data_IF_079196288209
#
_entry.id   IF_079196288209
#
_cell.length_a   1.000
_cell.length_b   1.000
_cell.length_c   1.000
_cell.angle_alpha   90.00
_cell.angle_beta   90.00
_cell.angle_gamma   90.00
#
_symmetry.space_group_name_H-M   'P 1'
#
loop_
_entity.id
_entity.type
_entity.pdbx_description
1 polymer ?
#
# COMPACT_ATOMS: atom_id res chain seq x y z
N UNK A 1 22.23 8.52 6.05
CA UNK A 1 21.87 7.21 4.98
C UNK A 1 21.19 6.16 5.73
N UNK A 2 21.76 5.56 7.15
CA UNK A 2 20.95 4.61 8.13
C UNK A 2 19.92 5.04 8.16
N UNK A 3 18.83 6.20 8.51
CA UNK A 3 18.00 6.30 8.94
C UNK A 3 16.52 5.75 8.27
N UNK A 4 16.80 5.81 6.85
CA UNK A 4 15.80 5.09 5.53
C UNK A 4 15.26 3.55 5.79
N UNK A 5 16.29 2.86 6.61
CA UNK A 5 16.31 1.49 6.56
C UNK A 5 15.03 0.75 7.71
N UNK A 6 15.44 1.62 8.48
CA UNK A 6 14.16 0.75 9.66
C UNK A 6 12.60 1.43 9.58
N UNK A 7 12.58 2.70 8.52
CA UNK A 7 11.24 2.62 8.47
C UNK A 7 10.81 1.87 6.96
N UNK A 8 11.88 1.70 5.82
CA UNK A 8 11.40 0.49 5.11
C UNK A 8 10.72 -0.82 5.50
N UNK A 9 12.01 -1.45 6.71
CA UNK A 9 11.56 -2.43 6.88
C UNK A 9 10.12 -2.65 7.74
N UNK A 10 9.63 -1.67 8.46
CA UNK A 10 8.20 -1.33 8.96
C UNK A 10 7.32 -1.27 7.92
N UNK A 11 7.52 -0.62 6.86
CA UNK A 11 6.49 -0.31 6.01
C UNK A 11 6.26 -1.58 5.40
N UNK A 12 7.16 -2.73 4.84
CA UNK A 12 7.67 -4.11 4.30
C UNK A 12 6.42 -5.24 5.37
N UNK A 13 7.01 -4.90 6.65
CA UNK A 13 6.31 -5.60 7.44
C UNK A 13 4.55 -5.91 7.46
N UNK A 14 4.21 -4.18 7.33
CA UNK A 14 2.48 -3.47 7.37
C UNK A 14 1.90 -3.84 5.98
N UNK A 15 2.68 -4.16 5.25
CA UNK A 15 2.36 -4.41 3.75
C UNK A 15 1.95 -5.81 3.49
N UNK A 16 2.41 -6.66 3.90
CA UNK A 16 2.46 -8.33 4.35
C UNK A 16 1.15 -8.74 4.97
N UNK A 17 -0.09 -7.78 5.62
CA UNK A 17 -0.81 -7.93 6.81
C UNK A 17 -1.96 -7.37 5.22
N UNK A 18 -2.72 -8.43 5.21
CA UNK A 18 -3.62 -8.51 3.98
C UNK A 18 -4.86 -7.58 4.89
N UNK A 19 -5.16 -7.39 5.86
CA UNK A 19 -5.71 -6.58 6.67
C UNK A 19 -5.82 -4.72 6.70
N UNK A 20 -4.24 -4.77 6.75
CA UNK A 20 -3.61 -3.14 6.88
C UNK A 20 -3.81 -2.73 5.29
N UNK A 21 -3.63 -3.58 4.18
CA UNK A 21 -3.16 -3.11 2.93
C UNK A 21 -4.87 -2.78 2.54
N UNK A 22 -6.03 -3.60 2.71
CA UNK A 22 -7.21 -3.13 2.19
C UNK A 22 -7.63 -2.01 2.83
N UNK A 23 -7.53 -1.84 4.47
CA UNK A 23 -7.45 -0.74 5.03
C UNK A 23 -6.82 0.53 4.51
N UNK A 24 -5.53 0.74 4.05
CA UNK A 24 -4.76 1.67 3.01
C UNK A 24 -5.74 1.78 2.03
N UNK A 25 -5.59 0.95 1.04
CA UNK A 25 -6.49 0.93 -0.46
C UNK A 25 -7.55 2.01 0.06
N UNK A 26 -7.98 1.39 1.05
CA UNK A 26 -9.54 2.19 0.96
C UNK A 26 -9.59 3.67 1.28
N UNK A 27 -9.00 3.61 2.26
CA UNK A 27 -8.21 5.37 2.47
C UNK A 27 -7.61 6.08 1.48
N UNK A 28 -6.61 5.30 1.20
CA UNK A 28 -5.96 5.65 -0.08
C UNK A 28 -6.83 6.53 -1.07
N UNK A 29 -8.04 5.68 -1.61
CA UNK A 29 -8.99 6.23 -2.73
C UNK A 29 -10.06 7.22 -2.14
N UNK A 30 -10.22 7.11 -0.87
CA UNK A 30 -11.08 8.17 -0.22
C UNK A 30 -10.49 9.65 -0.06
N UNK A 31 -9.22 9.62 -0.07
CA UNK A 31 -8.26 10.78 -0.11
C UNK A 31 -7.69 11.50 -1.19
N UNK A 32 -7.01 10.63 -1.86
CA UNK A 32 -6.12 10.98 -3.00
C UNK A 32 -7.06 11.92 -3.92
N UNK A 33 -8.46 11.78 -4.16
CA UNK A 33 -8.99 12.68 -5.07
C UNK A 33 -9.12 14.03 -4.64
N UNK A 34 -9.14 14.18 -3.16
CA UNK A 34 -8.90 15.81 -2.81
C UNK A 34 -7.89 16.45 -2.84
N UNK A 35 -6.36 15.32 -2.75
CA UNK A 35 -5.32 16.08 -2.32
C UNK A 35 -5.06 17.29 -3.47
N UNK A 36 -4.94 16.50 -4.72
CA UNK A 36 -4.54 17.75 -5.55
C UNK A 36 -5.51 19.70 -5.20
N UNK A 37 -6.78 19.06 -5.30
CA UNK A 37 -7.61 20.24 -5.89
C UNK A 37 -7.66 20.87 -4.29
N UNK A 38 -6.98 20.73 -3.13
CA UNK A 38 -7.00 21.04 -1.67
C UNK A 38 -5.34 22.30 -1.80
N UNK A 39 -4.38 21.14 -2.19
CA UNK A 39 -3.32 21.87 -2.92
C UNK A 39 -3.64 23.34 -3.21
N UNK A 40 -3.95 22.74 -4.79
CA UNK A 40 -3.96 23.81 -5.88
C UNK A 40 -5.04 25.52 -4.63
N UNK A 41 -5.71 25.14 -4.69
CA UNK A 41 -6.56 26.13 -4.03
C UNK A 41 -5.69 26.70 -2.54
N UNK A 42 -4.82 25.86 -1.87
CA UNK A 42 -4.40 26.40 -1.10
C UNK A 42 -3.60 27.45 -1.62
N UNK A 43 -2.38 26.96 -2.56
CA UNK A 43 -1.53 27.64 -3.06
C UNK A 43 -2.00 29.25 -4.33
N UNK A 44 -3.32 28.72 -4.47
CA UNK A 44 -4.21 30.19 -5.12
C UNK A 44 -4.14 31.00 -4.55
N UNK A 45 -4.82 30.86 -3.26
CA UNK A 45 -5.00 31.47 -1.82
C UNK A 45 -3.88 32.50 -0.66
N UNK A 46 -2.96 31.42 -1.42
CA UNK A 46 -1.56 32.06 -0.55
C UNK A 46 -0.75 33.13 -1.88
N UNK A 47 -0.92 32.71 -2.84
CA UNK A 47 -0.83 33.85 -4.01
C UNK A 47 -1.87 34.75 -4.18
N UNK A 48 -3.29 34.74 -3.76
CA UNK A 48 -3.42 36.09 -3.83
C UNK A 48 -3.84 36.90 -2.60
N UNK A 49 -3.19 35.97 -1.29
CA UNK A 49 -2.95 37.02 -0.04
C UNK A 49 -1.68 37.12 0.00
N UNK A 50 -0.49 36.78 -0.28
CA UNK A 50 1.05 37.17 0.16
C UNK A 50 1.62 36.94 -0.84
N UNK A 51 1.23 36.88 -2.53
CA UNK A 51 2.10 36.95 -3.64
C UNK A 51 2.72 38.28 -3.49
N UNK A 52 2.04 39.61 -3.49
CA UNK A 52 2.89 40.75 -3.48
C UNK A 52 4.16 41.07 -2.94
N UNK A 53 4.36 40.53 -1.68
CA UNK A 53 4.75 40.51 -0.42
C UNK A 53 5.78 39.40 -0.29
N UNK A 54 5.79 38.19 -0.66
CA UNK A 54 6.84 37.31 -1.44
C UNK A 54 7.11 37.62 -2.21
N UNK A 55 6.98 38.19 -3.32
CA UNK A 55 8.05 38.79 -4.95
C UNK A 55 8.80 40.07 -4.23
N UNK A 56 8.32 41.24 -3.43
CA UNK A 56 9.41 42.11 -3.31
C UNK A 56 10.05 41.19 -1.94
N UNK A 57 9.74 40.26 -1.19
CA UNK A 57 11.33 39.37 -0.64
C UNK A 57 11.89 38.67 -1.41
N UNK A 58 11.43 38.26 -2.42
CA UNK A 58 11.93 37.48 -3.35
C UNK A 58 13.55 38.36 -3.78
N UNK A 59 12.79 39.86 -4.06
CA UNK A 59 13.65 40.61 -5.32
C UNK A 59 15.00 41.01 -4.34
N UNK A 60 14.83 41.36 -2.86
CA UNK A 60 15.94 41.55 -2.28
C UNK A 60 16.73 40.48 -1.77
N UNK A 61 16.30 39.33 -1.90
CA UNK A 61 16.56 38.05 -1.58
C UNK A 61 17.88 37.74 -2.82
N UNK A 62 17.14 37.98 -3.63
CA UNK A 62 18.11 37.97 -5.35
C UNK A 62 19.20 38.53 -5.52
N UNK A 63 18.64 40.03 -4.96
CA UNK A 63 19.89 41.35 -4.94
C UNK A 63 21.52 40.78 -3.69
N UNK A 64 20.72 39.90 -2.91
CA UNK A 64 22.05 39.29 -1.89
C UNK A 64 22.69 37.52 -2.18
N UNK A 65 21.81 37.52 -3.08
CA UNK A 65 22.14 35.87 -3.54
C UNK A 65 21.64 35.82 -5.07
N UNK A 66 22.19 36.38 -5.76
CA UNK A 66 22.38 36.44 -7.16
C UNK A 66 21.95 35.05 -8.30
N UNK A 67 22.68 33.96 -7.16
CA UNK A 67 22.44 31.94 -8.04
C UNK A 67 21.51 31.80 -7.17
N UNK A 68 20.60 32.15 -6.43
CA UNK A 68 20.14 31.40 -5.63
C UNK A 68 18.43 31.71 -5.63
N UNK A 69 17.34 31.02 -6.09
CA UNK A 69 15.99 31.19 -5.93
C UNK A 69 15.70 31.94 -7.32
N UNK A 70 16.09 31.53 -8.58
CA UNK A 70 16.28 32.32 -9.27
C UNK A 70 14.21 32.59 -10.37
N UNK A 71 13.51 31.59 -9.71
CA UNK A 71 12.31 31.80 -10.46
C UNK A 71 11.33 32.36 -9.37
N UNK A 72 10.18 32.74 -10.15
CA UNK A 72 9.12 33.73 -9.83
C UNK A 72 8.18 32.41 -9.00
N UNK A 73 7.28 33.65 -8.24
CA UNK A 73 6.45 32.53 -7.71
C UNK A 73 5.51 31.84 -8.02
N UNK A 74 4.95 31.96 -9.58
CA UNK A 74 4.06 31.26 -10.23
C UNK A 74 4.73 29.96 -10.78
N UNK A 75 6.72 30.49 -11.25
CA UNK A 75 7.05 29.30 -11.71
C UNK A 75 7.14 27.93 -10.87
N UNK A 76 7.38 28.15 -9.47
CA UNK A 76 7.26 27.68 -8.64
C UNK A 76 6.26 27.22 -7.69
N UNK A 77 5.38 27.40 -7.92
CA UNK A 77 3.70 26.81 -8.15
C UNK A 77 3.28 25.79 -9.18
N UNK A 78 4.05 26.69 -10.38
CA UNK A 78 3.78 25.31 -11.37
C UNK A 78 4.35 24.04 -11.00
N UNK A 79 6.06 24.21 -10.40
CA UNK A 79 6.52 23.17 -10.28
C UNK A 79 6.18 22.19 -9.23
N UNK A 80 5.68 23.33 -8.23
CA UNK A 80 5.12 21.90 -7.34
C UNK A 80 3.87 21.16 -7.66
N UNK A 81 2.68 21.66 -8.69
CA UNK A 81 1.61 21.48 -9.03
C UNK A 81 1.95 20.31 -9.94
N UNK A 82 2.84 20.46 -10.68
CA UNK A 82 3.36 19.60 -11.96
C UNK A 82 3.79 18.10 -11.40
N UNK A 83 4.89 18.85 -10.15
CA UNK A 83 5.87 17.35 -9.30
C UNK A 83 4.22 16.67 -8.26
N UNK A 84 3.34 17.20 -7.85
CA UNK A 84 1.91 16.30 -7.67
C UNK A 84 1.31 15.64 -8.30
N UNK A 85 1.22 15.89 -9.40
CA UNK A 85 0.49 14.88 -10.21
C UNK A 85 1.36 14.10 -10.57
N UNK A 86 2.74 13.86 -11.41
CA UNK A 86 3.51 12.84 -11.41
C UNK A 86 3.63 12.18 -10.33
N UNK A 87 3.43 12.89 -9.31
CA UNK A 87 3.48 11.35 -8.07
C UNK A 87 1.83 11.04 -7.99
N UNK A 88 0.82 12.01 -7.83
CA UNK A 88 -0.55 11.21 -7.83
C UNK A 88 -0.34 10.47 -9.05
N UNK A 89 -0.15 10.40 -10.28
CA UNK A 89 -0.26 9.19 -11.56
C UNK A 89 0.57 8.06 -11.18
N UNK A 90 1.80 8.30 -10.48
CA UNK A 90 2.52 7.34 -9.87
C UNK A 90 1.91 6.38 -9.16
N UNK A 91 1.54 7.26 -8.17
CA UNK A 91 1.03 6.63 -6.77
C UNK A 91 -0.70 5.81 -7.08
N UNK A 92 -1.20 5.97 -7.95
CA UNK A 92 -2.36 5.37 -8.89
C UNK A 92 -1.45 4.03 -9.34
N UNK A 93 -0.81 4.16 -10.28
CA UNK A 93 -0.12 2.35 -10.84
C UNK A 93 0.09 1.65 -9.74
N UNK A 94 0.90 2.43 -8.89
CA UNK A 94 1.19 1.55 -7.38
C UNK A 94 -0.13 0.77 -6.92
N UNK A 95 -0.80 1.76 -6.12
CA UNK A 95 -2.05 0.89 -5.77
C UNK A 95 -3.09 0.11 -6.82
N UNK A 96 -3.22 0.32 -7.64
CA UNK A 96 -3.79 -0.44 -9.00
C UNK A 96 -2.67 -1.97 -8.53
N UNK A 97 -1.39 -1.83 -8.87
CA UNK A 97 -1.01 -3.03 -8.67
C UNK A 97 -0.99 -4.11 -7.80
N UNK A 98 -1.39 -2.77 -6.76
CA UNK A 98 -1.24 -3.89 -5.34
C UNK A 98 -2.42 -4.39 -4.91
N UNK A 99 -3.34 -3.66 -5.75
CA UNK A 99 -5.33 -3.91 -5.82
C UNK A 99 -5.23 -5.70 -6.29
N UNK A 100 -4.42 -5.81 -7.79
CA UNK A 100 -4.44 -6.53 -8.60
C UNK A 100 -4.10 -8.05 -7.73
N UNK A 101 -2.91 -7.40 -7.11
CA UNK A 101 -1.99 -8.39 -6.18
C UNK A 101 -2.72 -9.13 -5.38
N UNK A 102 -3.58 -8.01 -4.35
CA UNK A 102 -4.16 -8.71 -3.29
C UNK A 102 -5.60 -9.30 -3.91
N UNK A 103 -6.31 -8.93 -5.34
CA UNK A 103 -7.51 -10.01 -5.83
C UNK A 103 -7.04 -10.98 -6.18
N UNK A 104 -5.74 -11.24 -6.92
CA UNK A 104 -5.30 -12.71 -6.93
C UNK A 104 -5.11 -13.57 -5.85
N UNK A 105 -4.41 -13.15 -4.91
CA UNK A 105 -4.35 -13.95 -3.15
C UNK A 105 -5.94 -14.31 -2.79
N UNK A 106 -6.67 -13.27 -2.80
CA UNK A 106 -8.21 -13.86 -2.94
C UNK A 106 -8.66 -14.63 -3.12
N UNK A 107 -8.72 -14.43 -4.75
CA UNK A 107 -9.37 -15.54 -5.34
C UNK A 107 -8.33 -16.50 -4.81
N UNK A 108 -7.29 -17.01 -4.82
CA UNK A 108 -6.24 -18.02 -4.66
C UNK A 108 -6.94 -18.65 -2.84
N UNK A 109 -7.04 -18.19 -1.82
CA UNK A 109 -7.69 -18.20 -0.72
C UNK A 109 -9.10 -18.74 -1.07
N UNK A 110 -9.92 -18.48 -1.71
CA UNK A 110 -11.18 -18.62 -2.25
C UNK A 110 -11.22 -19.92 -3.05
N UNK A 111 -9.79 -20.80 -3.70
CA UNK A 111 -9.73 -21.73 -4.28
C UNK A 111 -10.04 -22.84 -3.03
N UNK A 112 -10.93 -23.65 -3.38
CA UNK A 112 -11.02 -25.20 -2.62
C UNK A 112 -10.59 -25.31 -1.35
N UNK A 113 -11.02 -25.04 -0.34
CA UNK A 113 -10.49 -25.63 1.02
C UNK A 113 -10.49 -26.80 1.32
N UNK A 114 -11.06 -27.52 0.42
CA UNK A 114 -11.29 -28.80 0.43
C UNK A 114 -10.18 -29.83 1.20
N UNK A 115 -9.77 -30.51 1.51
CA UNK A 115 -8.65 -31.93 1.69
C UNK A 115 -8.58 -32.61 0.97
N UNK A 116 -7.58 -32.24 -0.33
CA UNK A 116 -6.97 -32.92 -0.96
C UNK A 116 -6.33 -34.55 -0.50
N UNK A 117 -5.89 -34.59 0.33
CA UNK A 117 -4.74 -35.41 1.03
C UNK A 117 -4.90 -35.00 2.64
N UNK A 118 -5.52 -36.51 3.48
CA UNK A 118 -5.36 -36.46 4.68
C UNK A 118 -4.54 -37.72 5.21
N UNK A 119 -3.48 -37.52 5.53
CA UNK A 119 -2.34 -38.64 6.91
C UNK A 119 -2.20 -38.64 7.91
N UNK A 120 -1.99 -39.61 8.55
CA UNK A 120 -1.70 -39.47 9.84
C UNK A 120 -0.47 -39.68 10.34
N UNK A 121 0.31 -39.74 11.09
CA UNK A 121 1.10 -39.28 12.01
C UNK A 121 2.31 -40.40 11.29
N UNK A 122 1.87 -42.06 11.19
CA UNK A 122 2.56 -43.30 10.65
C UNK A 122 2.50 -43.31 9.30
N UNK A 123 1.96 -42.16 8.12
CA UNK A 123 1.66 -42.36 6.85
C UNK A 123 0.86 -42.94 6.72
N UNK A 124 -0.33 -43.24 7.32
CA UNK A 124 -1.27 -43.94 6.93
C UNK A 124 -2.56 -43.15 6.30
N UNK A 125 -3.05 -43.46 4.52
CA UNK A 125 -3.91 -42.38 4.16
C UNK A 125 -5.14 -42.81 4.81
N UNK A 126 -6.02 -41.71 4.69
CA UNK A 126 -7.01 -41.40 5.21
C UNK A 126 -8.26 -39.88 4.73
N UNK A 127 -7.62 -39.76 3.37
CA UNK A 127 -8.47 -39.10 2.26
C UNK A 127 -9.71 -39.58 2.17
N UNK A 128 -10.35 -38.47 1.61
CA UNK A 128 -11.77 -38.84 2.07
C UNK A 128 -12.67 -39.21 2.84
N UNK A 129 -11.94 -39.70 3.99
CA UNK A 129 -12.52 -40.23 5.12
C UNK A 129 -13.39 -39.29 6.31
N UNK A 130 -14.61 -39.12 6.35
CA UNK A 130 -15.52 -38.05 7.25
C UNK A 130 -14.57 -37.92 8.26
N UNK A 131 -14.37 -36.72 8.83
CA UNK A 131 -13.71 -36.17 10.23
C UNK A 131 -13.90 -37.14 11.39
N UNK A 132 -15.93 -36.78 11.50
CA UNK A 132 -16.19 -37.38 12.34
C UNK A 132 -16.08 -39.03 12.71
N UNK A 133 -15.38 -39.80 11.65
CA UNK A 133 -15.11 -41.20 11.77
C UNK A 133 -13.67 -41.62 11.37
N UNK A 134 -12.97 -40.42 11.69
CA UNK A 134 -11.39 -40.70 12.37
C UNK A 134 -10.90 -40.96 13.65
N UNK A 135 -9.84 -42.12 13.57
CA UNK A 135 -9.85 -42.53 15.11
C UNK A 135 -9.06 -40.92 15.58
N UNK A 136 -9.00 -41.48 16.70
CA UNK A 136 -8.28 -40.18 17.70
C UNK A 136 -6.89 -40.68 17.32
N UNK A 137 -6.34 -39.14 17.04
CA UNK A 137 -5.16 -39.00 16.60
C UNK A 137 -4.54 -37.35 15.71
N UNK A 138 -3.25 -37.45 15.50
CA UNK A 138 -2.76 -36.21 14.32
C UNK A 138 -2.73 -36.68 13.11
N UNK A 139 -3.40 -35.84 12.25
CA UNK A 139 -3.40 -35.89 11.01
C UNK A 139 -2.60 -34.89 11.01
N UNK A 140 -1.93 -34.89 9.41
CA UNK A 140 -1.41 -33.64 8.44
C UNK A 140 -2.50 -33.49 6.88
N UNK A 141 -3.06 -32.50 6.75
CA UNK A 141 -4.11 -32.20 5.79
C UNK A 141 -3.13 -31.15 4.67
N UNK A 142 -3.47 -31.44 3.74
CA UNK A 142 -3.09 -31.06 2.19
C UNK A 142 -4.31 -30.11 1.39
N UNK A 143 -4.36 -29.08 0.95
CA UNK A 143 -5.63 -28.70 1.07
C UNK A 143 -5.83 -27.87 -0.64
N UNK A 144 -6.84 -28.19 -1.51
CA UNK A 144 -6.82 -28.08 -2.51
C UNK A 144 -6.03 -26.67 -3.29
N UNK A 145 -6.09 -25.21 -2.16
CA UNK A 145 -5.03 -24.32 -1.95
C UNK A 145 -3.39 -24.24 -2.01
N UNK A 146 -2.86 -25.42 -1.76
CA UNK A 146 -1.73 -26.02 -1.47
C UNK A 146 -1.53 -25.71 0.02
N UNK A 147 -2.28 -25.08 0.99
CA UNK A 147 -1.78 -25.31 1.91
C UNK A 147 -1.79 -26.52 2.80
N UNK A 148 -0.88 -26.41 3.74
CA UNK A 148 -0.32 -28.19 4.50
C UNK A 148 -1.09 -27.35 6.07
N UNK A 149 -1.69 -27.92 6.61
CA UNK A 149 -2.21 -28.03 8.26
C UNK A 149 -2.47 -29.13 9.55
N UNK A 150 -1.82 -29.28 10.33
CA UNK A 150 -1.82 -30.09 11.49
C UNK A 150 -3.28 -29.88 11.80
N UNK A 151 -3.59 -31.44 12.03
CA UNK A 151 -5.19 -31.57 12.38
C UNK A 151 -5.07 -32.39 13.84
N UNK A 152 -5.66 -31.70 14.97
CA UNK A 152 -5.64 -32.97 15.77
C UNK A 152 -7.18 -32.95 16.27
N UNK A 153 -7.28 -34.92 15.73
CA UNK A 153 -8.84 -35.13 16.45
C UNK A 153 -9.10 -36.40 17.36
N UNK A 154 -9.59 -35.64 18.27
CA UNK A 154 -9.69 -35.98 19.91
C UNK A 154 -10.90 -37.09 20.34
#
# INVERSE_FOLDING_TARGET
GYQHISYAFFYRALFQDKNFVRTYLNLYKEKIAAVYPYVENSLKNFKEKYGEAFEKSMELHRAVYANECRNTLDEQIDDVLTHLKERLALLEILTTNLEQVTAVESCLDKLDDSVVRRINVYGVDFTGVNVDNLPVGIYIEKRANGTIRKVLNK
#
